data_IF_340230886126
#
_entry.id   IF_340230886126
#
_cell.length_a   1.000
_cell.length_b   1.000
_cell.length_c   1.000
_cell.angle_alpha   90.00
_cell.angle_beta   90.00
_cell.angle_gamma   90.00
#
_symmetry.space_group_name_H-M   'P 1'
#
loop_
_entity.id
_entity.type
_entity.pdbx_description
1 polymer ?
#
# COMPACT_ATOMS: atom_id res chain seq x y z
N UNK A 1 -4.87 2.17 -5.84
CA UNK A 1 -4.22 0.54 -6.01
C UNK A 1 -3.76 0.33 -7.42
N UNK A 2 -4.86 0.66 -8.12
CA UNK A 2 -5.17 -0.22 -9.69
C UNK A 2 -4.20 0.78 -10.03
N UNK A 3 -3.87 1.71 -9.95
CA UNK A 3 -3.10 2.76 -10.68
C UNK A 3 -1.42 2.41 -10.66
N UNK A 4 -1.47 1.67 -9.33
CA UNK A 4 -0.59 1.57 -8.90
C UNK A 4 0.33 -0.18 -9.35
N UNK A 5 -0.82 -0.94 -9.49
CA UNK A 5 -0.29 -2.04 -9.73
C UNK A 5 -0.25 -2.22 -11.54
N UNK A 6 -1.10 -1.03 -11.67
CA UNK A 6 -1.26 -0.97 -13.68
C UNK A 6 0.69 -0.38 -13.93
N UNK A 7 1.06 0.28 -12.88
CA UNK A 7 2.34 0.76 -13.03
C UNK A 7 3.59 -0.19 -12.56
N UNK A 8 3.31 -1.42 -11.74
CA UNK A 8 4.37 -2.34 -11.61
C UNK A 8 4.14 -3.18 -12.54
N UNK A 9 3.42 -3.22 -12.99
CA UNK A 9 2.79 -4.20 -14.05
C UNK A 9 3.44 -4.25 -15.20
N UNK A 10 3.63 -2.88 -15.49
CA UNK A 10 4.34 -2.16 -16.89
C UNK A 10 5.80 -2.49 -16.64
N UNK A 11 6.14 -1.92 -15.44
CA UNK A 11 7.47 -2.00 -15.26
C UNK A 11 8.59 -2.67 -15.32
N UNK A 12 7.75 -3.92 -14.78
CA UNK A 12 7.87 -5.39 -14.56
C UNK A 12 7.46 -6.51 -16.11
N UNK A 13 6.80 -5.86 -16.19
CA UNK A 13 6.21 -7.11 -17.61
C UNK A 13 5.59 -8.01 -17.21
N UNK A 14 4.98 -7.66 -15.83
CA UNK A 14 4.18 -9.26 -15.65
C UNK A 14 2.74 -8.74 -15.86
N UNK A 15 2.02 -9.50 -15.54
CA UNK A 15 0.53 -9.56 -15.74
C UNK A 15 -0.15 -9.66 -14.46
N UNK A 16 0.65 -10.29 -13.52
CA UNK A 16 0.17 -10.62 -12.15
C UNK A 16 1.08 -10.10 -11.16
N UNK A 17 0.56 -9.37 -10.31
CA UNK A 17 1.24 -8.75 -9.19
C UNK A 17 0.48 -8.98 -7.90
N UNK A 18 1.70 -9.04 -6.85
CA UNK A 18 0.72 -9.24 -5.59
C UNK A 18 1.54 -7.71 -4.98
N UNK A 19 0.40 -7.39 -4.87
CA UNK A 19 1.07 -6.26 -3.43
C UNK A 19 0.31 -6.44 -2.57
N UNK A 20 1.05 -5.86 -1.15
CA UNK A 20 0.63 -5.52 0.50
C UNK A 20 0.37 -4.65 0.83
N UNK A 21 -0.67 -4.73 1.01
CA UNK A 21 -1.73 -3.48 1.94
C UNK A 21 -1.70 -3.62 3.22
N UNK A 22 -1.63 -2.72 4.27
CA UNK A 22 -1.88 -2.93 5.43
C UNK A 22 -3.17 -2.96 6.56
N UNK A 23 -3.79 -3.41 6.78
CA UNK A 23 -5.50 -2.64 7.81
C UNK A 23 -5.31 -2.69 8.56
N UNK A 24 -6.19 -1.96 9.24
CA UNK A 24 -6.66 -1.94 10.90
C UNK A 24 -7.73 -2.61 11.21
N UNK A 25 -6.53 -3.87 11.67
CA UNK A 25 -7.96 -5.12 12.31
C UNK A 25 -8.93 -4.68 13.46
N UNK A 26 -9.03 -3.75 13.53
CA UNK A 26 -10.05 -3.60 14.17
C UNK A 26 -11.79 -3.60 13.69
N UNK A 27 -12.23 -4.45 14.80
CA UNK A 27 -13.41 -5.48 13.78
C UNK A 27 -14.98 -5.44 14.66
N UNK A 28 -14.34 -5.12 16.09
CA UNK A 28 -14.97 -5.14 17.28
C UNK A 28 -15.35 -3.94 18.16
N UNK A 29 -17.10 -3.54 18.17
CA UNK A 29 -17.52 -2.58 18.81
C UNK A 29 -16.79 -2.09 20.06
N UNK A 30 -16.01 -1.10 20.29
CA UNK A 30 -14.80 -0.65 21.61
C UNK A 30 -13.76 -0.84 20.94
N UNK A 31 -12.95 -1.58 19.78
CA UNK A 31 -11.87 -1.56 19.84
C UNK A 31 -10.71 -0.28 19.01
N UNK A 32 -11.94 0.89 19.10
CA UNK A 32 -11.34 2.13 18.65
C UNK A 32 -10.70 2.69 20.52
N UNK A 33 -11.03 2.58 20.97
CA UNK A 33 -10.42 2.81 22.32
C UNK A 33 -9.28 2.02 22.98
N UNK A 34 -8.77 0.90 22.21
CA UNK A 34 -7.69 0.05 22.82
C UNK A 34 -6.35 0.48 22.17
N UNK A 35 -5.23 0.80 23.07
CA UNK A 35 -4.34 0.88 22.71
C UNK A 35 -3.71 -0.43 22.76
N UNK A 36 -2.46 -0.62 21.30
CA UNK A 36 -2.05 -2.38 20.97
C UNK A 36 -1.77 -2.26 19.16
N UNK A 37 -1.45 -3.07 19.02
CA UNK A 37 -1.05 -3.65 17.94
C UNK A 37 -1.62 -4.71 17.09
N UNK A 38 -2.79 -3.50 16.09
CA UNK A 38 -4.03 -4.13 15.74
C UNK A 38 -3.71 -4.30 14.07
N UNK A 39 -2.72 -3.96 13.54
CA UNK A 39 -2.21 -4.15 11.98
C UNK A 39 -1.87 -5.03 11.38
N UNK A 40 -2.86 -5.83 10.75
CA UNK A 40 -2.48 -6.99 9.68
C UNK A 40 -1.95 -6.43 8.51
N UNK A 41 -1.46 -7.39 7.61
CA UNK A 41 -0.88 -7.38 6.06
C UNK A 41 -2.04 -8.32 5.15
N UNK A 42 -2.65 -7.81 4.16
CA UNK A 42 -3.63 -8.30 3.18
C UNK A 42 -2.15 -8.71 1.88
N UNK A 43 -2.55 -9.55 1.03
CA UNK A 43 -1.72 -9.80 0.03
C UNK A 43 -2.95 -9.98 -0.95
N UNK A 44 -2.69 -8.64 -1.97
CA UNK A 44 -4.08 -8.44 -2.82
C UNK A 44 -3.14 -9.03 -4.10
N UNK A 45 -3.53 -9.99 -4.95
CA UNK A 45 -3.19 -10.87 -6.40
C UNK A 45 -3.96 -9.92 -7.05
N UNK A 46 -3.40 -9.07 -8.13
CA UNK A 46 -4.08 -8.52 -9.07
C UNK A 46 -3.41 -8.59 -10.45
N UNK A 47 -4.45 -9.33 -11.34
CA UNK A 47 -4.81 -9.99 -12.50
C UNK A 47 -4.62 -9.07 -13.42
N UNK A 48 -3.91 -8.41 -14.63
CA UNK A 48 -4.08 -7.77 -15.42
C UNK A 48 -4.19 -8.54 -16.86
N UNK A 49 -4.17 -9.74 -17.03
CA UNK A 49 -4.34 -10.08 -18.18
C UNK A 49 -5.75 -9.84 -18.86
N UNK A 50 -5.50 -10.07 -20.24
CA UNK A 50 -6.97 -9.72 -21.23
C UNK A 50 -7.00 -8.17 -21.14
N UNK A 51 -7.52 -7.78 -22.21
CA UNK A 51 -7.81 -6.34 -22.86
C UNK A 51 -8.54 -5.70 -22.22
N UNK A 52 -8.50 -5.01 -20.72
CA UNK A 52 -9.36 -4.68 -20.18
C UNK A 52 -9.38 -2.91 -20.12
N UNK A 53 -10.75 -2.38 -20.43
CA UNK A 53 -11.01 -0.97 -19.91
C UNK A 53 -10.47 -0.45 -18.68
N UNK A 54 -10.27 0.45 -18.70
CA UNK A 54 -10.11 1.18 -17.28
C UNK A 54 -11.32 0.79 -16.26
N UNK A 55 -12.29 0.70 -16.67
CA UNK A 55 -13.65 0.49 -15.56
C UNK A 55 -13.52 -0.59 -15.52
N UNK A 56 -13.41 -1.69 -16.22
CA UNK A 56 -12.98 -3.21 -15.98
C UNK A 56 -12.07 -3.54 -14.84
N UNK A 57 -11.08 -2.51 -14.88
CA UNK A 57 -9.74 -3.04 -13.81
C UNK A 57 -10.43 -2.25 -12.39
N UNK A 58 -10.58 -1.03 -12.74
CA UNK A 58 -11.43 -0.54 -11.48
C UNK A 58 -12.48 -1.39 -10.87
N UNK A 59 -13.30 -1.87 -11.64
CA UNK A 59 -14.35 -2.52 -11.05
C UNK A 59 -13.29 -4.08 -10.30
N UNK A 60 -12.92 -4.36 -11.08
CA UNK A 60 -12.22 -5.85 -10.61
C UNK A 60 -11.29 -6.15 -9.49
N UNK A 61 -10.24 -4.62 -9.20
CA UNK A 61 -9.96 -4.12 -8.28
C UNK A 61 -10.73 -3.86 -7.19
N UNK A 62 -11.56 -3.50 -7.18
CA UNK A 62 -12.51 -3.10 -5.78
C UNK A 62 -13.11 -4.10 -5.31
N UNK A 63 -13.57 -5.03 -6.43
CA UNK A 63 -14.13 -6.14 -6.08
C UNK A 63 -13.54 -6.85 -5.65
N UNK A 64 -11.95 -7.39 -5.77
CA UNK A 64 -10.90 -8.18 -5.05
C UNK A 64 -10.64 -7.73 -3.49
N UNK A 65 -10.63 -5.86 -3.80
CA UNK A 65 -10.30 -5.12 -2.34
C UNK A 65 -11.40 -5.89 -1.23
N UNK A 66 -12.64 -5.63 -1.86
CA UNK A 66 -13.66 -6.24 -0.79
C UNK A 66 -13.72 -7.39 -0.23
N UNK A 67 -13.52 -8.22 -1.55
CA UNK A 67 -13.51 -9.77 -0.94
C UNK A 67 -12.04 -10.36 0.10
N UNK A 68 -11.12 -9.20 0.25
CA UNK A 68 -9.58 -9.53 0.79
C UNK A 68 -9.97 -9.42 1.98
N UNK A 69 -11.08 -8.13 2.21
CA UNK A 69 -11.07 -7.40 3.48
C UNK A 69 -12.03 -8.32 3.98
N UNK A 70 -13.26 -8.60 4.08
CA UNK A 70 -13.98 -10.46 4.55
C UNK A 70 -13.32 -11.04 5.30
N UNK A 71 -11.72 -11.37 4.81
CA UNK A 71 -10.70 -12.26 5.26
C UNK A 71 -9.88 -11.34 6.30
N UNK A 72 -9.63 -10.51 6.47
CA UNK A 72 -8.34 -9.26 6.94
C UNK A 72 -8.14 -9.84 8.75
N UNK A 73 -9.00 -10.76 9.30
CA UNK A 73 -8.50 -11.05 10.40
C UNK A 73 -7.37 -12.55 10.46
N UNK A 74 -7.52 -13.27 9.63
CA UNK A 74 -6.45 -14.06 9.13
C UNK A 74 -5.10 -13.46 9.31
N UNK A 75 -4.39 -13.92 10.42
CA UNK A 75 -3.00 -13.25 10.26
C UNK A 75 -2.07 -13.59 9.33
N UNK A 76 -1.23 -12.43 8.53
CA UNK A 76 -0.39 -12.64 7.36
C UNK A 76 0.80 -13.64 7.49
N UNK A 77 1.44 -14.13 8.60
CA UNK A 77 2.12 -15.41 8.85
C UNK A 77 1.78 -16.50 8.87
N UNK A 78 0.27 -16.63 9.43
CA UNK A 78 -0.63 -17.67 8.98
C UNK A 78 -0.92 -18.56 7.62
N UNK A 79 -1.01 -17.12 6.69
CA UNK A 79 -0.61 -16.95 5.28
C UNK A 79 0.34 -17.45 4.69
N UNK A 80 1.49 -17.00 5.43
CA UNK A 80 2.91 -17.56 4.51
C UNK A 80 3.47 -18.89 4.99
N UNK A 81 3.02 -19.40 6.15
CA UNK A 81 3.07 -20.61 6.85
C UNK A 81 2.22 -22.16 5.83
N UNK A 82 0.83 -21.46 5.83
CA UNK A 82 -0.71 -21.91 4.70
C UNK A 82 0.50 -22.43 3.55
N UNK A 83 0.91 -21.66 2.35
CA UNK A 83 1.31 -21.52 1.74
C UNK A 83 2.79 -22.11 0.92
N UNK A 84 3.53 -22.61 1.88
CA UNK A 84 4.73 -23.31 1.91
C UNK A 84 6.18 -22.64 1.10
N UNK A 85 6.24 -21.07 0.90
CA UNK A 85 6.73 -20.74 0.04
C UNK A 85 8.19 -20.94 0.62
N UNK A 86 9.25 -21.37 -0.26
CA UNK A 86 10.70 -21.32 0.21
C UNK A 86 11.27 -19.89 0.56
N UNK A 87 11.23 -20.17 2.30
CA UNK A 87 12.12 -19.19 2.79
C UNK A 87 13.16 -18.61 2.48
N UNK A 88 13.54 -17.50 1.76
CA UNK A 88 14.64 -16.37 0.98
C UNK A 88 15.02 -15.52 1.91
N UNK A 89 15.87 -15.17 2.27
CA UNK A 89 16.56 -14.04 3.37
C UNK A 89 16.73 -12.64 2.22
N UNK A 90 16.60 -13.04 0.75
CA UNK A 90 16.80 -12.00 0.01
C UNK A 90 15.01 -11.25 -0.62
N UNK A 91 14.42 -11.51 -0.19
CA UNK A 91 13.22 -11.40 -0.77
C UNK A 91 12.51 -11.45 0.37
N UNK A 92 11.11 -10.32 1.04
CA UNK A 92 10.28 -11.07 1.53
C UNK A 92 9.23 -11.76 1.32
N UNK A 93 8.40 -12.61 1.89
CA UNK A 93 7.79 -13.78 1.13
C UNK A 93 6.36 -12.98 0.99
N UNK A 94 5.49 -13.77 -0.46
CA UNK A 94 4.62 -13.61 -1.17
C UNK A 94 4.43 -12.23 -1.86
N UNK A 95 5.07 -11.00 -1.39
CA UNK A 95 5.17 -9.58 -1.81
C UNK A 95 6.24 -9.10 -1.72
N UNK A 96 7.08 -7.81 -2.64
CA UNK A 96 8.04 -7.00 -2.25
C UNK A 96 7.77 -5.87 -2.52
N UNK A 97 6.31 -5.45 -2.61
CA UNK A 97 5.39 -4.16 -2.70
C UNK A 97 4.55 -3.66 -2.02
N UNK A 98 4.47 -2.51 -1.24
CA UNK A 98 3.52 -2.37 -0.40
C UNK A 98 2.61 -1.32 -0.81
N UNK A 99 1.47 -1.05 -0.56
CA UNK A 99 0.56 0.03 -1.15
C UNK A 99 -0.28 0.16 0.38
N UNK A 100 0.00 1.89 0.78
CA UNK A 100 -0.92 1.89 1.92
C UNK A 100 -1.51 3.29 1.59
N UNK A 101 -2.97 3.31 2.26
CA UNK A 101 -4.15 4.07 2.15
C UNK A 101 -4.18 4.34 3.45
N UNK A 102 -3.38 5.74 3.87
CA UNK A 102 -3.43 6.79 5.30
C UNK A 102 -4.98 7.68 5.34
N UNK A 103 -6.08 6.83 5.88
CA UNK A 103 -6.72 8.27 6.18
C UNK A 103 -6.73 9.26 7.23
N UNK A 104 -6.28 10.22 6.34
CA UNK A 104 -6.01 11.30 7.32
C UNK A 104 -7.07 11.92 8.59
N UNK A 105 -6.98 11.38 9.92
CA UNK A 105 -7.63 12.67 10.48
C UNK A 105 -6.29 13.55 10.62
N UNK A 106 -6.70 14.99 10.23
CA UNK A 106 -5.69 15.60 10.63
C UNK A 106 -4.96 16.06 11.82
N UNK A 107 -3.44 15.26 11.90
CA UNK A 107 -2.75 14.93 13.20
C UNK A 107 -3.06 16.43 13.87
N UNK A 108 -4.41 16.90 15.05
CA UNK A 108 -4.23 18.22 15.70
C UNK A 108 -4.35 17.75 17.07
N UNK A 109 -2.62 18.32 17.34
CA UNK A 109 -2.89 17.96 18.63
C UNK A 109 -3.04 19.33 19.26
N UNK A 110 -4.31 18.93 19.77
CA UNK A 110 -4.43 20.80 20.34
C UNK A 110 -4.33 20.80 21.80
N UNK A 111 -2.98 21.56 22.33
CA UNK A 111 -2.77 21.14 23.66
C UNK A 111 -2.50 23.11 23.99
N UNK A 112 -3.02 23.19 24.82
CA UNK A 112 -3.62 24.76 25.50
C UNK A 112 -2.08 25.48 25.59
N UNK A 113 -1.94 26.59 24.78
CA UNK A 113 -0.95 27.88 24.85
C UNK A 113 0.34 26.98 23.84
N UNK A 114 0.39 25.41 23.01
CA UNK A 114 1.32 24.69 22.46
C UNK A 114 0.53 24.96 21.10
N UNK A 115 1.98 25.26 20.38
CA UNK A 115 1.73 24.91 19.00
C UNK A 115 2.29 23.72 18.39
N UNK A 116 2.09 23.32 17.99
CA UNK A 116 2.07 21.46 17.68
C UNK A 116 2.51 21.29 16.02
N UNK A 117 3.83 21.29 15.56
CA UNK A 117 3.84 20.80 14.00
C UNK A 117 4.35 19.36 14.09
N UNK A 118 3.76 18.72 13.13
CA UNK A 118 4.54 17.54 12.69
C UNK A 118 5.37 17.32 11.88
N UNK A 119 6.51 17.12 12.37
CA UNK A 119 7.86 16.91 11.47
C UNK A 119 7.83 15.54 10.46
N UNK A 120 7.82 15.39 9.00
CA UNK A 120 8.26 14.55 8.43
C UNK A 120 9.51 14.36 8.89
N UNK A 121 10.28 13.10 9.15
CA UNK A 121 11.09 12.48 9.29
C UNK A 121 11.28 11.08 8.25
N UNK A 122 12.28 11.28 7.24
CA UNK A 122 12.76 10.14 6.60
C UNK A 122 12.93 9.15 7.35
N UNK A 123 12.39 7.65 6.78
CA UNK A 123 13.08 6.53 7.68
C UNK A 123 14.65 6.47 7.19
N UNK A 124 15.12 5.77 7.89
CA UNK A 124 16.14 5.43 7.56
C UNK A 124 16.40 3.61 6.74
N UNK A 125 15.50 3.09 7.12
CA UNK A 125 15.46 1.79 6.15
C UNK A 125 14.24 1.79 5.87
N UNK A 126 14.14 1.09 4.66
CA UNK A 126 12.77 0.79 3.83
C UNK A 126 12.47 -0.87 4.30
N UNK A 127 11.49 -0.97 4.81
CA UNK A 127 10.67 -2.60 5.02
C UNK A 127 10.55 -3.30 3.90
N UNK A 128 10.52 -2.79 2.82
CA UNK A 128 9.97 -3.51 1.85
C UNK A 128 10.58 -3.17 0.29
N UNK A 129 11.01 -3.74 -0.85
CA UNK A 129 11.57 -2.93 -2.08
C UNK A 129 10.63 -1.73 -2.48
N UNK A 130 9.59 -1.26 -2.59
CA UNK A 130 8.78 -0.37 -2.43
C UNK A 130 7.11 -0.18 -1.74
N UNK A 131 6.89 0.99 -1.40
CA UNK A 131 6.14 1.53 -0.58
C UNK A 131 5.21 2.46 -0.80
N UNK A 132 4.00 2.67 -1.64
CA UNK A 132 3.60 3.77 -2.37
C UNK A 132 2.50 4.06 -0.96
N UNK A 133 2.61 5.14 -0.10
CA UNK A 133 1.96 5.67 1.13
C UNK A 133 1.27 6.77 0.03
N UNK A 134 -0.36 6.98 0.13
CA UNK A 134 -0.67 7.86 -0.24
C UNK A 134 -1.88 8.53 1.03
N UNK A 135 -2.52 9.67 1.25
CA UNK A 135 -3.36 9.74 1.88
C UNK A 135 -4.40 11.25 1.37
N UNK A 136 -5.45 11.04 1.64
CA UNK A 136 -6.41 12.27 0.90
C UNK A 136 -6.40 13.24 1.85
N UNK A 137 -6.62 14.60 1.12
CA UNK A 137 -6.32 15.96 2.21
C UNK A 137 -8.11 16.42 1.89
N UNK A 138 -8.24 17.69 3.08
CA UNK A 138 -9.38 18.07 3.02
C UNK A 138 -9.69 19.16 1.92
N UNK A 139 -8.57 19.16 0.91
CA UNK A 139 -8.69 20.08 -0.01
C UNK A 139 -9.40 19.01 -1.18
N UNK A 140 -9.56 17.65 -0.93
CA UNK A 140 -9.79 17.01 -2.09
C UNK A 140 -8.39 16.12 -2.88
N UNK A 141 -7.74 16.98 -2.67
CA UNK A 141 -6.25 16.43 -3.37
C UNK A 141 -5.77 15.46 -2.62
N UNK A 142 -5.04 14.20 -3.37
CA UNK A 142 -4.25 13.45 -2.78
C UNK A 142 -2.75 13.57 -2.50
N UNK A 143 -2.02 13.42 -1.38
CA UNK A 143 -0.54 13.82 -1.17
C UNK A 143 0.11 11.89 -0.85
N UNK A 144 1.24 11.80 -1.06
CA UNK A 144 1.60 10.91 -0.35
C UNK A 144 3.53 10.65 -1.35
N UNK A 145 3.66 9.82 -0.98
CA UNK A 145 5.25 9.47 -1.73
C UNK A 145 5.88 8.48 -1.65
N UNK A 146 6.75 7.64 -2.22
CA UNK A 146 7.15 6.40 -2.77
C UNK A 146 8.25 6.03 -1.70
N UNK A 147 8.29 5.05 -0.91
CA UNK A 147 9.61 4.57 -0.09
C UNK A 147 10.13 3.67 -0.90
N UNK A 148 11.44 4.06 -0.79
CA UNK A 148 12.24 2.63 -1.90
C UNK A 148 13.57 2.21 -1.25
N UNK A 149 13.78 0.87 -1.65
CA UNK A 149 15.23 0.03 -1.25
C UNK A 149 16.19 0.54 -1.37
N UNK A 150 17.23 1.51 -0.95
CA UNK A 150 18.14 2.54 -2.00
C UNK A 150 19.36 1.20 -2.18
N UNK A 151 19.35 0.46 -1.82
CA UNK A 151 20.17 -0.91 -2.39
C UNK A 151 19.81 -1.28 -3.70
N UNK A 152 18.75 -1.03 -3.86
CA UNK A 152 17.99 -2.08 -5.56
C UNK A 152 17.55 -0.94 -6.42
N UNK A 153 17.60 0.66 -5.55
CA UNK A 153 16.96 1.83 -6.83
C UNK A 153 17.53 2.92 -6.44
N UNK A 154 18.08 3.67 -7.47
CA UNK A 154 18.47 4.43 -7.81
C UNK A 154 17.49 5.83 -6.97
N UNK A 155 17.53 6.49 -6.63
CA UNK A 155 16.91 7.81 -6.54
C UNK A 155 15.52 8.42 -7.38
N UNK A 156 16.91 8.82 -8.99
CA UNK A 156 16.28 9.26 -9.94
C UNK A 156 15.43 8.03 -10.89
N UNK A 157 15.64 7.06 -10.31
CA UNK A 157 14.87 5.81 -10.50
C UNK A 157 13.11 5.84 -10.01
N UNK A 158 13.23 5.65 -8.99
CA UNK A 158 12.15 6.09 -7.76
C UNK A 158 11.30 7.42 -7.58
N UNK A 159 12.18 8.28 -8.64
CA UNK A 159 11.28 9.89 -8.70
C UNK A 159 10.64 9.49 -10.23
N UNK A 160 11.25 9.23 -11.42
CA UNK A 160 10.20 9.01 -12.24
C UNK A 160 9.21 8.04 -12.34
N UNK A 161 9.36 6.95 -11.16
CA UNK A 161 7.97 6.32 -11.17
C UNK A 161 7.32 6.92 -10.28
N UNK A 162 7.70 7.46 -9.53
CA UNK A 162 6.40 8.79 -8.79
C UNK A 162 6.01 9.32 -9.74
N UNK A 163 6.81 10.00 -10.43
CA UNK A 163 6.07 11.14 -11.55
C UNK A 163 5.37 10.25 -12.72
N UNK A 164 5.46 9.49 -12.81
CA UNK A 164 4.60 8.63 -13.75
C UNK A 164 3.21 8.40 -13.25
N UNK A 165 2.80 8.34 -11.96
CA UNK A 165 1.86 7.46 -11.51
C UNK A 165 0.61 8.35 -11.96
N UNK A 166 0.72 10.06 -11.54
CA UNK A 166 -0.20 11.06 -12.07
C UNK A 166 -0.68 10.80 -13.32
N UNK A 167 0.46 10.53 -14.32
CA UNK A 167 -0.03 10.71 -15.98
C UNK A 167 -0.77 9.31 -15.81
N UNK A 168 -0.29 8.00 -15.47
CA UNK A 168 -1.61 7.00 -15.58
C UNK A 168 -2.67 7.16 -14.83
N UNK A 169 -2.66 7.85 -13.52
CA UNK A 169 -4.54 8.18 -13.23
C UNK A 169 -4.50 9.23 -14.15
N UNK A 170 -4.13 10.28 -14.53
CA UNK A 170 -5.35 10.90 -16.34
C UNK A 170 -5.22 10.17 -17.21
N UNK A 171 -4.93 9.02 -17.21
CA UNK A 171 -5.48 8.33 -18.16
C UNK A 171 -6.04 7.67 -18.29
N UNK A 172 -6.53 6.86 -16.95
CA UNK A 172 -7.55 6.18 -16.39
C UNK A 172 -8.84 6.37 -16.62
#
# INVERSE_FOLDING_TARGET
>A
LAAYAELLGRLTRQQDVVIGVPVAARTGKGDDGLVGFFVNTLALRLNRTGQCDTRALLGRTADLVRQTLEHQLLPFDQLVENLSFARSLEHSPVFQAMFAWQSQEEFSLNLQGIEATLLDQPQAEAKFDLTLSLAPRADGSITGGLEYDASLFAPATAERWLAALPRLLAGM
#
